data_IF_214962493235
#
_entry.id   IF_214962493235
#
_cell.length_a   1.000
_cell.length_b   1.000
_cell.length_c   1.000
_cell.angle_alpha   90.00
_cell.angle_beta   90.00
_cell.angle_gamma   90.00
#
_symmetry.space_group_name_H-M   'P 1'
#
loop_
_entity.id
_entity.type
_entity.pdbx_description
1 polymer ?
#
# COMPACT_ATOMS: atom_id res chain seq x y z
N UNK A 1 11.47 5.93 15.63
CA UNK A 1 9.76 5.41 16.03
C UNK A 1 9.04 4.98 14.95
N UNK A 2 8.80 3.75 15.23
CA UNK A 2 8.14 2.81 14.16
C UNK A 2 6.69 2.43 14.68
N UNK A 3 5.60 1.94 13.37
CA UNK A 3 4.59 1.81 13.67
C UNK A 3 3.29 2.95 14.08
N UNK A 4 3.56 4.53 14.23
CA UNK A 4 3.18 5.33 15.30
C UNK A 4 1.26 5.65 15.31
N UNK A 5 0.99 4.89 14.19
CA UNK A 5 -0.11 4.77 13.82
C UNK A 5 -1.16 3.77 14.90
N UNK A 6 -0.21 3.20 15.39
CA UNK A 6 -0.67 2.19 16.57
C UNK A 6 -0.69 2.82 17.97
N UNK A 7 -0.61 3.76 18.21
CA UNK A 7 -0.52 4.67 19.39
C UNK A 7 -1.46 5.50 19.89
N UNK A 8 -1.99 4.82 20.91
CA UNK A 8 -3.48 5.18 21.56
C UNK A 8 -2.99 6.45 22.06
N UNK A 9 -4.00 7.76 22.02
CA UNK A 9 -4.28 8.74 22.74
C UNK A 9 -4.82 8.72 24.32
N UNK A 10 -3.69 9.19 25.34
CA UNK A 10 -3.76 9.10 26.78
C UNK A 10 -4.47 10.51 26.71
N UNK A 11 -5.08 10.21 28.58
CA UNK A 11 -5.52 11.53 29.13
C UNK A 11 -4.68 12.33 29.41
N UNK A 12 -5.05 13.66 29.50
CA UNK A 12 -3.60 14.58 29.85
C UNK A 12 -3.87 14.75 31.52
N UNK A 13 -2.46 14.00 32.01
CA UNK A 13 -2.21 14.21 33.68
C UNK A 13 -2.10 15.49 33.86
N UNK A 14 -2.00 16.90 33.12
CA UNK A 14 -1.21 17.76 33.90
C UNK A 14 -2.41 19.00 33.78
N UNK A 15 -3.65 18.56 33.19
CA UNK A 15 -4.47 19.26 33.09
C UNK A 15 -5.66 18.68 34.38
N UNK A 16 -5.87 19.64 35.20
CA UNK A 16 -6.72 19.16 36.48
C UNK A 16 -8.07 19.52 35.40
N UNK A 17 -8.92 18.28 36.26
CA UNK A 17 -10.33 17.95 36.54
C UNK A 17 -10.68 17.64 35.01
N UNK A 18 -11.11 16.55 34.72
CA UNK A 18 -12.13 15.97 33.27
C UNK A 18 -12.58 16.85 32.13
N UNK A 19 -11.67 18.12 31.40
CA UNK A 19 -11.10 18.23 30.60
C UNK A 19 -11.43 17.98 29.10
N UNK A 20 -11.56 16.60 29.19
CA UNK A 20 -11.85 15.99 28.56
C UNK A 20 -10.10 16.30 27.02
N UNK A 21 -9.32 16.79 27.63
CA UNK A 21 -8.12 16.94 26.82
C UNK A 21 -6.98 15.69 27.11
N UNK A 22 -6.79 15.12 25.64
CA UNK A 22 -5.88 14.17 25.80
C UNK A 22 -4.64 14.53 25.00
N UNK A 23 -3.46 13.83 25.00
CA UNK A 23 -2.22 13.79 25.01
C UNK A 23 -2.25 12.88 23.26
N UNK A 24 -2.16 13.87 22.42
CA UNK A 24 -1.95 12.43 21.01
C UNK A 24 -0.19 12.33 20.85
N UNK A 25 0.45 11.38 20.02
CA UNK A 25 1.39 10.97 19.27
C UNK A 25 1.95 12.43 19.12
N UNK A 26 1.11 13.06 18.32
CA UNK A 26 1.36 14.13 17.62
C UNK A 26 2.03 15.28 18.64
N UNK A 27 0.94 15.33 19.81
CA UNK A 27 1.82 16.42 20.92
C UNK A 27 3.52 15.79 21.51
N UNK A 28 3.70 14.69 21.36
CA UNK A 28 5.34 14.06 22.18
C UNK A 28 5.95 14.25 20.62
N UNK A 29 5.40 14.10 20.04
CA UNK A 29 6.52 14.32 18.42
C UNK A 29 7.13 16.17 18.15
N UNK A 30 6.16 16.38 18.25
CA UNK A 30 6.12 18.33 18.83
C UNK A 30 7.23 18.51 19.44
N UNK A 31 6.91 18.08 20.94
CA UNK A 31 8.07 18.04 22.09
C UNK A 31 9.10 17.55 21.84
N UNK A 32 9.42 16.73 21.33
CA UNK A 32 10.39 16.03 21.05
C UNK A 32 11.17 17.25 19.67
N UNK A 33 10.79 17.42 18.99
CA UNK A 33 11.12 18.38 18.09
C UNK A 33 11.94 19.81 18.40
N UNK A 34 11.14 19.84 19.63
CA UNK A 34 11.98 21.25 20.41
C UNK A 34 12.88 21.48 20.66
N UNK A 35 13.80 19.99 21.05
CA UNK A 35 14.70 20.07 21.61
C UNK A 35 15.82 19.56 20.91
N UNK A 36 17.14 20.61 20.54
CA UNK A 36 18.13 20.74 19.57
C UNK A 36 19.42 19.71 19.44
N UNK A 37 19.04 18.78 20.48
CA UNK A 37 20.19 17.70 19.85
C UNK A 37 19.63 16.26 19.50
N UNK A 38 18.08 16.20 19.37
CA UNK A 38 17.25 15.25 18.95
C UNK A 38 16.89 15.22 17.64
N UNK A 39 17.03 14.24 16.71
CA UNK A 39 16.50 14.15 15.13
C UNK A 39 15.64 13.08 15.43
N UNK A 40 14.19 13.03 14.85
CA UNK A 40 13.55 12.22 15.24
C UNK A 40 12.70 11.49 13.65
N UNK A 41 12.93 10.29 13.81
CA UNK A 41 12.27 9.64 12.39
C UNK A 41 11.29 8.59 12.76
N UNK A 42 9.91 9.11 11.98
CA UNK A 42 9.28 7.91 12.04
C UNK A 42 8.54 7.38 11.38
N UNK A 43 8.18 6.21 11.43
CA UNK A 43 7.63 4.85 10.38
C UNK A 43 6.14 4.96 10.26
N UNK A 44 5.85 4.34 9.38
CA UNK A 44 4.56 3.64 9.13
C UNK A 44 4.55 3.22 7.72
N UNK A 45 3.13 2.09 7.80
CA UNK A 45 3.14 1.90 5.66
C UNK A 45 1.90 1.39 5.33
N UNK A 46 1.36 2.92 5.74
CA UNK A 46 -0.01 3.44 4.96
C UNK A 46 0.53 5.23 4.84
N UNK A 47 -0.50 5.76 3.60
CA UNK A 47 -0.26 6.90 3.29
C UNK A 47 -0.78 7.66 4.30
N UNK A 48 -2.09 7.47 4.63
CA UNK A 48 -3.04 7.88 5.60
C UNK A 48 -2.23 8.48 6.87
N UNK A 49 -1.33 8.21 7.43
CA UNK A 49 -0.48 7.81 8.43
C UNK A 49 0.20 9.47 8.55
N UNK A 50 0.48 9.69 7.36
CA UNK A 50 0.75 11.34 7.17
C UNK A 50 0.06 12.09 6.50
N UNK A 51 -1.20 11.66 6.84
CA UNK A 51 -2.13 12.83 5.78
C UNK A 51 -3.04 13.65 6.37
N UNK A 52 -4.02 13.26 7.36
CA UNK A 52 -4.60 14.03 8.23
C UNK A 52 -3.87 15.01 9.09
N UNK A 53 -3.46 14.38 10.35
CA UNK A 53 -3.00 15.04 11.56
C UNK A 53 -1.55 15.36 11.97
N UNK A 54 -1.15 13.92 11.39
CA UNK A 54 0.57 14.31 11.60
C UNK A 54 1.19 14.98 10.28
N UNK A 55 0.95 15.04 9.14
CA UNK A 55 0.71 15.99 7.95
C UNK A 55 0.55 17.28 8.10
N UNK A 56 -0.78 17.54 8.97
CA UNK A 56 -0.82 18.75 9.23
C UNK A 56 -0.38 19.55 9.93
N UNK A 57 -0.01 18.82 10.97
CA UNK A 57 0.59 18.94 12.63
C UNK A 57 2.32 19.60 11.85
N UNK A 58 2.59 18.73 10.95
CA UNK A 58 4.13 19.02 10.65
C UNK A 58 4.25 19.62 9.25
N UNK A 59 3.79 20.39 8.82
CA UNK A 59 3.00 21.15 7.70
C UNK A 59 4.55 22.00 7.69
N UNK A 60 5.46 21.66 6.26
CA UNK A 60 6.99 22.48 6.31
C UNK A 60 7.67 22.28 7.64
N UNK A 61 7.62 21.22 8.10
CA UNK A 61 8.50 20.92 9.72
C UNK A 61 9.26 19.59 9.58
N UNK A 62 8.94 18.43 8.59
CA UNK A 62 9.45 17.45 8.27
C UNK A 62 9.76 17.00 6.81
N UNK A 63 10.25 16.17 6.65
CA UNK A 63 10.26 15.63 5.20
C UNK A 63 9.79 14.10 5.21
N UNK A 64 9.23 14.14 4.00
CA UNK A 64 8.48 12.39 3.54
C UNK A 64 9.28 11.61 2.83
N UNK A 65 10.39 10.36 3.35
CA UNK A 65 10.62 9.01 2.59
C UNK A 65 9.68 8.61 2.50
N UNK A 66 9.39 8.47 1.07
CA UNK A 66 9.00 7.21 0.70
C UNK A 66 9.32 5.81 0.43
N UNK A 67 9.94 4.62 1.23
CA UNK A 67 10.56 3.56 0.83
C UNK A 67 9.97 2.69 -0.08
N UNK A 68 10.37 2.14 -1.54
CA UNK A 68 9.37 1.19 -2.49
C UNK A 68 10.27 0.26 -2.02
N UNK A 69 9.85 -1.08 -2.85
CA UNK A 69 10.85 -2.13 -3.75
C UNK A 69 11.77 -2.30 -4.11
N UNK A 70 12.64 -3.31 -4.00
CA UNK A 70 13.76 -2.26 -4.62
C UNK A 70 13.52 -2.20 -6.19
N UNK A 71 14.23 -1.04 -6.67
CA UNK A 71 14.23 -0.79 -8.79
C UNK A 71 14.91 -2.04 -9.05
N UNK A 72 14.98 -2.13 -10.30
CA UNK A 72 15.82 -3.03 -11.25
C UNK A 72 17.42 -3.29 -11.07
N UNK A 73 17.47 -2.09 -10.79
CA UNK A 73 19.38 -1.35 -10.92
C UNK A 73 19.69 -1.87 -9.18
N UNK A 74 18.92 -1.12 -8.30
CA UNK A 74 19.06 -1.84 -6.95
C UNK A 74 19.34 -3.30 -6.85
N UNK A 75 18.14 -4.07 -7.46
CA UNK A 75 18.21 -5.45 -7.27
C UNK A 75 19.41 -6.33 -7.73
N UNK A 76 19.80 -5.90 -8.95
CA UNK A 76 20.50 -5.83 -10.17
C UNK A 76 22.08 -5.58 -8.91
N UNK A 77 22.18 -4.40 -8.63
CA UNK A 77 23.48 -4.30 -7.48
C UNK A 77 23.79 -5.24 -6.44
N UNK A 78 22.53 -5.40 -5.71
CA UNK A 78 22.46 -6.64 -5.08
C UNK A 78 22.38 -8.23 -5.31
N UNK A 79 22.24 -8.44 -6.39
CA UNK A 79 22.06 -9.94 -6.79
C UNK A 79 22.87 -10.62 -6.42
N UNK A 80 22.79 -11.76 -5.83
CA UNK A 80 24.20 -12.54 -5.11
C UNK A 80 24.30 -13.68 -6.41
N UNK A 81 23.99 -13.77 -6.87
CA UNK A 81 24.14 -14.75 -8.16
C UNK A 81 24.25 -14.46 -9.58
N UNK A 82 24.97 -15.34 -10.34
CA UNK A 82 25.27 -14.03 -11.92
C UNK A 82 24.44 -13.72 -12.06
N UNK A 83 24.47 -12.28 -12.48
CA UNK A 83 24.02 -11.14 -12.93
C UNK A 83 23.02 -10.71 -13.84
N UNK A 84 23.47 -12.27 -14.95
CA UNK A 84 23.08 -12.36 -16.18
C UNK A 84 21.29 -12.60 -16.00
N UNK A 85 21.18 -13.67 -14.50
CA UNK A 85 19.52 -14.35 -14.81
C UNK A 85 19.28 -13.24 -13.44
N UNK A 86 19.69 -11.98 -13.04
CA UNK A 86 18.95 -11.39 -12.53
C UNK A 86 17.66 -10.57 -12.87
N UNK A 87 17.76 -10.25 -14.40
CA UNK A 87 16.47 -9.47 -14.99
C UNK A 87 15.53 -10.80 -14.72
N UNK A 88 15.84 -11.82 -15.46
CA UNK A 88 14.41 -13.15 -15.06
C UNK A 88 14.20 -13.34 -13.42
N UNK A 89 15.07 -13.38 -12.60
CA UNK A 89 14.65 -13.54 -11.50
C UNK A 89 13.96 -12.10 -10.67
N UNK A 90 14.37 -10.61 -10.95
CA UNK A 90 13.51 -9.46 -10.77
C UNK A 90 11.62 -9.59 -11.41
N UNK A 91 11.84 -9.79 -12.52
CA UNK A 91 10.36 -9.95 -13.83
C UNK A 91 8.98 -11.21 -13.53
N UNK A 92 9.99 -11.82 -12.31
CA UNK A 92 9.36 -13.09 -11.79
C UNK A 92 9.18 -12.58 -10.30
N UNK A 93 9.74 -12.31 -9.31
CA UNK A 93 9.68 -12.53 -8.12
C UNK A 93 9.97 -10.79 -7.40
N UNK A 94 9.76 -10.06 -8.28
CA UNK A 94 9.72 -8.56 -7.73
C UNK A 94 11.21 -8.15 -7.29
N UNK A 95 10.93 -6.95 -6.22
CA UNK A 95 12.23 -6.06 -6.03
C UNK A 95 11.68 -6.55 -4.35
N UNK A 96 11.04 -7.05 -3.64
CA UNK A 96 10.68 -7.39 -2.34
C UNK A 96 12.39 -8.07 -1.77
N UNK A 97 13.17 -6.96 -0.99
CA UNK A 97 14.25 -7.46 -0.87
C UNK A 97 14.88 -8.94 -0.67
N UNK A 98 13.37 -9.37 0.87
CA UNK A 98 14.06 -10.74 1.30
C UNK A 98 13.27 -11.99 -0.44
N UNK A 99 12.74 -11.71 -0.83
CA UNK A 99 13.00 -12.68 -2.35
C UNK A 99 14.30 -12.86 -2.77
N UNK A 100 15.44 -12.09 -2.54
CA UNK A 100 16.96 -12.71 -2.81
C UNK A 100 17.31 -13.77 -1.81
N UNK A 101 17.07 -13.58 -0.21
CA UNK A 101 17.33 -14.57 0.93
C UNK A 101 17.06 -16.20 0.28
N UNK A 102 15.60 -16.22 -0.87
CA UNK A 102 15.20 -17.52 -1.10
C UNK A 102 15.68 -18.24 -1.38
N UNK A 103 16.04 -19.76 -1.62
CA UNK A 103 16.44 -20.34 -2.65
C UNK A 103 15.80 -20.61 -3.79
N UNK A 104 14.52 -21.67 -3.38
CA UNK A 104 13.76 -22.38 -4.42
C UNK A 104 12.90 -21.12 -4.98
N UNK A 105 11.85 -22.14 -5.99
CA UNK A 105 10.88 -20.93 -7.07
C UNK A 105 9.85 -21.22 -5.56
N UNK A 106 9.83 -22.25 -5.07
CA UNK A 106 8.69 -22.93 -3.93
C UNK A 106 8.53 -21.93 -2.83
N UNK A 107 10.12 -21.37 -2.29
CA UNK A 107 10.73 -20.57 -0.78
C UNK A 107 9.79 -18.93 -1.35
N UNK A 108 10.31 -18.97 -2.81
CA UNK A 108 10.27 -17.36 -3.02
C UNK A 108 8.50 -17.05 -3.44
N UNK A 109 7.51 -18.42 -4.27
CA UNK A 109 6.14 -18.29 -4.30
C UNK A 109 5.58 -18.06 -2.79
N UNK A 110 5.83 -18.91 -1.81
CA UNK A 110 5.59 -18.76 -0.63
C UNK A 110 5.60 -17.74 0.03
N UNK A 111 6.64 -17.37 0.04
CA UNK A 111 6.64 -16.02 0.94
C UNK A 111 5.90 -14.88 0.26
N UNK A 112 5.87 -14.11 -0.75
CA UNK A 112 5.12 -13.72 -1.70
C UNK A 112 3.41 -13.58 -1.31
N UNK A 113 3.45 -15.08 -1.84
CA UNK A 113 1.51 -14.90 -1.23
C UNK A 113 1.70 -14.83 0.10
N UNK A 114 2.43 -15.23 1.07
CA UNK A 114 2.36 -14.84 2.43
C UNK A 114 2.13 -14.13 3.09
N UNK A 115 3.25 -13.24 2.54
CA UNK A 115 3.31 -11.63 2.36
C UNK A 115 1.82 -11.18 1.83
N UNK A 116 1.66 -10.87 1.33
CA UNK A 116 0.46 -10.62 0.63
C UNK A 116 -0.75 -11.06 1.70
N UNK A 117 -1.16 -12.34 1.52
CA UNK A 117 -2.69 -12.74 2.18
C UNK A 117 -2.43 -12.22 4.01
N UNK A 118 -1.09 -12.33 4.24
CA UNK A 118 -0.85 -12.66 6.26
C UNK A 118 -1.12 -10.90 6.51
N UNK A 119 -0.41 -10.13 5.72
CA UNK A 119 0.16 -8.88 5.91
C UNK A 119 -0.78 -7.93 5.29
N UNK A 120 -0.77 -7.67 3.89
CA UNK A 120 -1.60 -6.73 3.10
C UNK A 120 -3.03 -6.73 3.39
N UNK A 121 -3.62 -7.97 3.32
CA UNK A 121 -5.22 -7.86 3.28
C UNK A 121 -5.61 -7.68 4.73
N UNK A 122 -4.96 -8.59 5.67
CA UNK A 122 -5.00 -7.97 6.84
C UNK A 122 -5.11 -6.80 7.55
N UNK A 123 -4.16 -5.79 6.83
CA UNK A 123 -3.75 -4.68 7.42
C UNK A 123 -4.97 -3.67 6.56
N UNK A 124 -4.89 -3.95 5.11
CA UNK A 124 -6.11 -3.04 4.82
C UNK A 124 -7.51 -3.49 5.63
N UNK A 125 -7.63 -4.50 6.06
CA UNK A 125 -9.50 -4.37 6.72
C UNK A 125 -9.08 -4.26 7.82
N UNK A 126 -8.47 -4.30 8.84
CA UNK A 126 -8.06 -3.64 10.33
C UNK A 126 -8.02 -2.26 10.11
N UNK A 127 -7.26 -1.59 9.36
CA UNK A 127 -6.81 -0.48 9.33
C UNK A 127 -7.98 0.40 8.95
N UNK A 128 -8.24 -0.02 7.77
CA UNK A 128 -9.79 0.52 7.23
C UNK A 128 -11.33 0.05 7.94
N UNK A 129 -11.16 -0.67 8.68
CA UNK A 129 -12.37 -0.87 9.57
C UNK A 129 -13.57 -1.57 8.28
N UNK A 130 -13.09 -2.28 7.41
CA UNK A 130 -13.79 -2.67 6.18
C UNK A 130 -14.53 -3.56 6.88
N UNK A 131 -15.94 -3.53 6.96
CA UNK A 131 -17.20 -4.60 6.95
C UNK A 131 -16.81 -5.53 5.69
N UNK A 132 -15.91 -5.67 4.66
CA UNK A 132 -16.04 -6.59 3.78
C UNK A 132 -15.12 -7.71 4.72
N UNK A 133 -15.39 -9.06 3.55
CA UNK A 133 -15.04 -10.01 3.82
C UNK A 133 -13.33 -10.33 3.32
N UNK A 134 -12.61 -11.04 3.77
CA UNK A 134 -11.06 -11.22 3.42
C UNK A 134 -11.04 -11.75 1.70
N UNK A 135 -12.31 -12.50 1.37
CA UNK A 135 -12.29 -13.36 0.16
C UNK A 135 -12.56 -12.40 -1.19
N UNK A 136 -13.46 -11.18 -0.73
CA UNK A 136 -14.15 -9.62 -1.99
C UNK A 136 -13.24 -9.36 -2.24
N UNK A 137 -12.08 -8.74 -0.64
CA UNK A 137 -11.12 -7.68 -1.68
C UNK A 137 -9.37 -8.81 -1.91
N UNK A 138 -9.87 -10.19 -1.99
CA UNK A 138 -8.65 -10.40 -2.34
C UNK A 138 -9.03 -11.09 -3.57
N UNK A 139 -10.13 -11.30 -3.99
CA UNK A 139 -11.00 -11.73 -5.74
C UNK A 139 -11.01 -10.08 -6.22
N UNK A 140 -11.01 -9.04 -5.71
CA UNK A 140 -10.90 -7.56 -6.48
C UNK A 140 -9.56 -7.60 -7.07
N UNK A 141 -8.73 -7.96 -6.09
CA UNK A 141 -7.28 -8.15 -6.23
C UNK A 141 -6.43 -9.08 -7.12
N UNK A 142 -6.66 -9.75 -7.66
CA UNK A 142 -7.16 -10.84 -8.79
C UNK A 142 -7.73 -10.47 -9.54
N UNK A 143 -9.13 -9.77 -10.09
CA UNK A 143 -9.28 -9.47 -11.00
C UNK A 143 -8.15 -7.91 -11.64
N UNK A 144 -7.95 -6.90 -10.81
CA UNK A 144 -7.33 -5.92 -10.91
C UNK A 144 -5.45 -6.75 -11.42
N UNK A 145 -4.92 -7.99 -10.76
CA UNK A 145 -3.56 -8.23 -11.16
C UNK A 145 -4.04 -9.00 -12.46
N UNK A 146 -5.16 -9.36 -13.10
CA UNK A 146 -5.33 -10.12 -14.42
C UNK A 146 -5.52 -9.04 -15.42
N UNK A 147 -5.92 -7.67 -14.98
CA UNK A 147 -6.36 -6.42 -16.03
C UNK A 147 -5.70 -5.87 -15.63
N UNK A 148 -4.38 -5.69 -15.19
CA UNK A 148 -3.16 -4.93 -14.96
C UNK A 148 -2.64 -3.92 -16.61
N UNK A 149 -2.44 -2.69 -16.48
CA UNK A 149 -2.01 -2.27 -17.87
C UNK A 149 -3.31 -1.99 -18.73
N UNK A 150 -4.32 -2.09 -18.10
CA UNK A 150 -5.51 -1.92 -19.27
C UNK A 150 -6.14 -0.94 -18.30
N UNK A 151 -7.01 -0.39 -19.52
CA UNK A 151 -7.93 0.66 -19.39
C UNK A 151 -9.38 -0.18 -18.79
N UNK A 152 -9.40 0.63 -16.91
CA UNK A 152 -10.32 -0.20 -16.49
C UNK A 152 -10.96 1.06 -15.60
N UNK A 153 -11.83 0.93 -14.73
CA UNK A 153 -12.66 1.98 -13.99
C UNK A 153 -13.40 0.83 -12.41
N UNK A 154 -13.90 1.74 -11.47
CA UNK A 154 -15.03 0.95 -10.21
C UNK A 154 -16.26 0.59 -10.94
N UNK A 155 -16.54 0.84 -11.92
CA UNK A 155 -18.13 0.26 -13.27
C UNK A 155 -17.57 -1.09 -13.24
N UNK A 156 -16.51 -0.97 -14.74
CA UNK A 156 -15.93 -2.14 -15.59
C UNK A 156 -15.63 -3.46 -14.20
N UNK A 157 -15.07 -2.78 -13.08
CA UNK A 157 -14.87 -3.80 -12.25
C UNK A 157 -15.83 -4.53 -11.37
N UNK A 158 -16.77 -3.37 -11.15
CA UNK A 158 -18.31 -3.76 -10.56
C UNK A 158 -18.81 -5.19 -11.42
N UNK A 159 -19.43 -4.71 -12.84
CA UNK A 159 -19.78 -5.50 -13.40
C UNK A 159 -19.00 -6.99 -13.40
N UNK A 160 -17.85 -6.54 -14.09
CA UNK A 160 -17.14 -8.51 -13.84
C UNK A 160 -17.13 -9.10 -12.67
N UNK A 161 -17.68 -8.18 -11.57
CA UNK A 161 -17.38 -9.11 -10.14
C UNK A 161 -19.35 -9.56 -10.81
N UNK A 162 -19.93 -9.20 -10.84
CA UNK A 162 -21.31 -9.41 -11.19
C UNK A 162 -21.47 -10.96 -12.06
N UNK A 163 -20.73 -10.55 -13.38
CA UNK A 163 -20.64 -11.77 -14.50
C UNK A 163 -19.97 -12.82 -14.60
N UNK A 164 -18.68 -12.49 -13.65
CA UNK A 164 -17.87 -13.77 -13.25
C UNK A 164 -18.50 -14.77 -12.14
N UNK A 165 -18.48 -13.69 -11.20
CA UNK A 165 -18.79 -14.40 -9.47
C UNK A 165 -20.16 -14.47 -8.83
N UNK A 166 -21.34 -13.77 -9.85
CA UNK A 166 -22.55 -13.20 -9.43
C UNK A 166 -22.84 -12.48 -8.32
N UNK A 167 -21.74 -11.79 -7.82
CA UNK A 167 -21.51 -10.96 -6.72
C UNK A 167 -21.93 -9.87 -7.21
N UNK A 168 -22.70 -9.17 -6.13
CA UNK A 168 -23.32 -7.38 -6.92
C UNK A 168 -22.77 -6.43 -5.75
N UNK A 169 -21.86 -6.02 -5.88
CA UNK A 169 -20.87 -5.20 -5.43
C UNK A 169 -21.11 -3.76 -6.04
N UNK A 170 -21.40 -2.58 -5.44
CA UNK A 170 -21.44 -1.42 -5.65
C UNK A 170 -20.19 -0.92 -6.26
N UNK A 171 -20.41 0.01 -7.22
CA UNK A 171 -19.31 0.99 -7.62
C UNK A 171 -18.56 2.01 -6.59
N UNK A 172 -19.36 2.41 -5.82
CA UNK A 172 -18.64 3.42 -5.00
C UNK A 172 -18.07 2.18 -4.06
N UNK A 173 -18.58 0.99 -3.49
CA UNK A 173 -17.74 0.23 -2.73
C UNK A 173 -16.15 -0.55 -3.56
N UNK A 174 -16.24 -0.94 -4.46
CA UNK A 174 -14.87 -0.93 -5.33
C UNK A 174 -13.97 -0.36 -5.66
N UNK A 175 -14.34 1.47 -5.62
CA UNK A 175 -13.82 2.21 -5.65
C UNK A 175 -12.86 2.49 -4.08
N UNK A 176 -13.77 2.45 -3.15
CA UNK A 176 -13.40 2.59 -1.83
C UNK A 176 -12.35 1.73 -1.69
N UNK A 177 -12.48 0.45 -2.19
CA UNK A 177 -11.57 -0.86 -1.64
C UNK A 177 -10.20 -0.37 -2.68
N UNK A 178 -10.33 -0.01 -3.83
CA UNK A 178 -9.02 0.48 -4.61
C UNK A 178 -8.51 1.60 -3.82
N UNK A 179 -9.14 2.91 -3.39
CA UNK A 179 -8.39 3.91 -2.35
C UNK A 179 -7.51 2.77 -1.36
N UNK A 180 -8.35 2.08 -0.31
CA UNK A 180 -7.47 1.70 0.66
C UNK A 180 -6.40 0.78 -0.28
N UNK A 181 -6.39 -0.27 -1.56
CA UNK A 181 -4.79 -0.64 -1.51
C UNK A 181 -4.10 0.08 -1.98
N UNK A 182 -4.32 1.70 -2.26
CA UNK A 182 -3.77 2.46 -2.98
C UNK A 182 -3.04 3.29 -1.84
N UNK A 183 -3.90 3.32 -0.45
CA UNK A 183 -3.41 3.77 0.76
C UNK A 183 -2.21 3.23 1.53
N UNK A 184 -2.60 1.72 0.81
CA UNK A 184 -1.39 0.38 1.42
C UNK A 184 -0.50 0.53 0.82
N UNK A 185 -0.32 1.18 -0.18
CA UNK A 185 1.31 1.16 -1.72
C UNK A 185 1.00 0.02 -2.01
N UNK A 186 0.07 -0.89 -2.26
CA UNK A 186 -0.13 -1.90 -2.97
C UNK A 186 -0.51 -2.26 -4.74
N UNK A 187 -1.42 -0.74 -4.54
CA UNK A 187 -1.52 -0.27 -6.18
C UNK A 187 -1.18 1.31 -6.12
N UNK A 188 -0.65 1.11 -7.46
CA UNK A 188 -0.66 2.23 -8.05
C UNK A 188 -1.97 3.08 -8.90
N UNK A 189 -1.93 4.18 -8.93
CA UNK A 189 -3.29 4.67 -10.64
C UNK A 189 -2.19 5.45 -11.47
N UNK A 190 -2.80 5.14 -12.66
CA UNK A 190 -2.11 5.87 -13.86
C UNK A 190 -3.56 6.65 -14.44
N UNK A 191 -3.24 7.93 -14.53
CA UNK A 191 -4.08 8.23 -15.02
C UNK A 191 -3.86 9.20 -16.49
N UNK A 192 -4.80 8.77 -17.50
CA UNK A 192 -4.64 8.94 -18.97
C UNK A 192 -4.11 10.70 -19.18
N UNK A 193 -2.86 10.98 -19.76
CA UNK A 193 -2.57 12.27 -19.97
C UNK A 193 -3.43 12.58 -21.45
N UNK A 194 -4.05 14.19 -20.96
CA UNK A 194 -4.45 14.68 -22.35
C UNK A 194 -4.18 16.07 -22.12
N UNK A 195 -4.22 16.32 -23.54
CA UNK A 195 -2.73 17.52 -23.70
C UNK A 195 -4.19 18.75 -24.28
N UNK A 196 -5.32 18.17 -24.25
CA UNK A 196 -6.00 19.40 -23.86
C UNK A 196 -7.09 19.34 -22.98
N UNK A 197 -6.86 18.48 -22.04
CA UNK A 197 -7.33 19.07 -20.38
C UNK A 197 -8.78 19.18 -19.99
N UNK A 198 -9.29 18.45 -21.13
CA UNK A 198 -10.97 18.74 -20.73
C UNK A 198 -11.68 17.34 -20.09
N UNK A 199 -10.41 15.92 -19.85
CA UNK A 199 -11.09 14.47 -20.45
C UNK A 199 -10.58 14.02 -18.95
N UNK A 200 -10.14 14.84 -17.41
CA UNK A 200 -9.78 13.84 -16.67
C UNK A 200 -11.14 13.39 -15.56
N UNK A 201 -12.16 13.61 -15.78
CA UNK A 201 -13.31 13.36 -14.96
C UNK A 201 -13.66 12.58 -15.77
N UNK A 202 -13.90 11.09 -14.93
CA UNK A 202 -14.70 9.77 -15.24
C UNK A 202 -13.57 8.90 -16.23
N UNK A 203 -12.84 9.26 -16.81
CA UNK A 203 -11.63 8.64 -18.01
C UNK A 203 -11.42 7.40 -17.18
N UNK A 204 -11.50 6.10 -18.20
CA UNK A 204 -10.54 4.84 -17.51
C UNK A 204 -9.02 4.78 -16.69
N UNK A 205 -8.77 4.40 -15.68
CA UNK A 205 -7.31 4.20 -15.50
C UNK A 205 -7.03 3.53 -15.32
N UNK A 206 -5.43 3.47 -15.40
CA UNK A 206 -4.36 2.10 -15.31
C UNK A 206 -4.14 1.63 -13.87
N UNK A 207 -4.18 0.32 -13.24
CA UNK A 207 -3.70 0.11 -11.92
C UNK A 207 -2.62 -1.04 -12.51
N UNK A 208 -1.72 -0.56 -11.50
CA UNK A 208 -0.75 -1.11 -11.48
C UNK A 208 -0.09 -1.40 -9.88
N UNK A 209 0.30 -3.01 -9.98
CA UNK A 209 1.43 -3.24 -8.91
C UNK A 209 2.33 -2.19 -8.93
N UNK A 210 2.49 -2.26 -7.05
CA UNK A 210 3.64 -1.69 -6.91
C UNK A 210 5.21 -2.12 -6.86
N UNK A 211 4.79 -3.41 -6.86
CA UNK A 211 5.90 -4.67 -6.96
C UNK A 211 5.33 -5.87 -7.96
N UNK A 212 5.75 -6.34 -9.23
CA UNK A 212 5.53 -7.47 -9.74
C UNK A 212 5.84 -8.84 -9.07
N UNK A 213 6.14 -8.85 -8.49
CA UNK A 213 6.23 -10.32 -7.89
C UNK A 213 4.82 -10.60 -6.98
N UNK A 214 4.75 -9.03 -5.89
CA UNK A 214 3.37 -9.73 -5.37
C UNK A 214 2.08 -9.58 -6.54
N UNK A 215 1.94 -8.97 -7.70
CA UNK A 215 1.10 -9.44 -8.79
C UNK A 215 1.33 -10.93 -9.21
N UNK A 216 2.71 -11.09 -9.65
CA UNK A 216 2.68 -12.22 -9.96
C UNK A 216 2.17 -13.51 -8.96
N UNK A 217 2.50 -13.27 -7.97
CA UNK A 217 2.18 -14.13 -6.64
C UNK A 217 0.66 -14.48 -6.21
N UNK A 218 -0.50 -13.25 -7.34
CA UNK A 218 -1.43 -13.20 -7.30
C UNK A 218 -2.21 -13.91 -8.18
N UNK A 219 -1.71 -14.16 -9.51
CA UNK A 219 -1.91 -15.20 -10.28
C UNK A 219 -1.08 -16.58 -10.31
N UNK A 220 -0.37 -16.62 -9.75
CA UNK A 220 -0.27 -17.99 -8.99
C UNK A 220 1.44 -18.27 -9.95
N UNK A 221 1.71 -17.16 -10.29
CA UNK A 221 2.63 -17.69 -11.58
C UNK A 221 2.54 -17.61 -12.74
N UNK A 222 0.94 -17.93 -12.76
CA UNK A 222 0.90 -18.24 -14.10
C UNK A 222 0.99 -16.77 -15.25
N UNK A 223 2.02 -16.89 -16.26
CA UNK A 223 2.24 -15.80 -17.46
C UNK A 223 1.17 -16.11 -18.43
#
# INVERSE_FOLDING_TARGET
LDEIQMVEEVDNPYLPGNSGSKITFVDVLLGLKGLSNVDVYVTGSNSKMLSSDVATAFRDRGEEIHITPLTYDEFHAAYPKEKRFAWREFVTYGGMPLVMQKSTHGEKSKYLQDLFRLTYIKDVIERNRLRADAETLDELLNVVASAVGSLTNPTRLSNTFRSVKGLKIKNETVSAYLDCFIDAYILGKSYRYDIKGRSYIDTPLKYYFTDIGLRNARLNFRQ
#
